data_IF_847682092434
#
_entry.id   IF_847682092434
#
_cell.length_a   1.000
_cell.length_b   1.000
_cell.length_c   1.000
_cell.angle_alpha   90.00
_cell.angle_beta   90.00
_cell.angle_gamma   90.00
#
_symmetry.space_group_name_H-M   'P 1'
#
loop_
_entity.id
_entity.type
_entity.pdbx_description
1 polymer ?
#
# COMPACT_ATOMS: atom_id res chain seq x y z
N UNK A 1 19.96 0.98 -37.54
CA UNK A 1 19.51 1.89 -39.22
C UNK A 1 19.91 3.04 -39.16
N UNK A 2 20.86 3.09 -39.58
CA UNK A 2 21.63 4.57 -40.09
C UNK A 2 21.54 4.78 -41.15
N UNK A 3 21.19 6.03 -41.59
CA UNK A 3 21.04 6.28 -43.11
C UNK A 3 22.18 7.15 -43.16
N UNK A 4 23.13 6.75 -44.13
CA UNK A 4 24.05 7.39 -44.85
C UNK A 4 23.87 8.69 -45.71
N UNK A 5 24.11 10.13 -45.71
CA UNK A 5 23.72 11.08 -46.08
C UNK A 5 24.17 10.52 -47.88
N UNK A 6 23.01 11.65 -48.89
CA UNK A 6 23.26 11.06 -50.06
C UNK A 6 24.62 12.13 -50.67
N UNK A 7 25.23 11.76 -52.14
CA UNK A 7 26.12 12.46 -52.58
C UNK A 7 25.94 13.40 -53.47
N UNK A 8 24.19 13.85 -53.41
CA UNK A 8 24.03 13.88 -55.07
C UNK A 8 23.74 15.76 -54.60
N UNK A 9 24.41 16.44 -53.92
CA UNK A 9 24.28 18.14 -53.39
C UNK A 9 25.21 18.65 -54.23
N UNK A 10 26.59 18.34 -53.75
CA UNK A 10 28.27 18.98 -54.18
C UNK A 10 28.41 18.94 -55.84
N UNK A 11 27.88 17.79 -56.69
CA UNK A 11 27.81 17.81 -57.95
C UNK A 11 27.47 18.84 -58.97
N UNK A 12 25.93 19.28 -58.38
CA UNK A 12 25.43 20.20 -59.30
C UNK A 12 25.95 21.92 -59.43
N UNK A 13 26.50 22.29 -58.26
CA UNK A 13 27.47 23.61 -58.10
C UNK A 13 28.69 23.17 -58.96
N UNK A 14 29.29 22.50 -59.42
CA UNK A 14 30.34 22.20 -60.24
C UNK A 14 30.29 22.87 -60.99
N UNK A 15 29.32 21.64 -61.51
CA UNK A 15 28.62 21.84 -63.21
C UNK A 15 27.97 23.28 -63.55
N UNK A 16 27.69 23.92 -62.90
CA UNK A 16 27.16 25.56 -63.10
C UNK A 16 28.43 26.19 -63.06
N UNK A 17 29.79 25.88 -62.72
CA UNK A 17 30.66 26.70 -62.40
C UNK A 17 31.74 25.96 -64.12
N UNK A 18 31.21 25.13 -64.25
CA UNK A 18 32.47 24.95 -65.55
C UNK A 18 31.68 25.14 -66.74
N UNK A 19 30.43 25.08 -66.81
CA UNK A 19 29.59 25.81 -68.08
C UNK A 19 29.73 27.42 -68.05
N UNK A 20 30.38 27.92 -67.03
CA UNK A 20 30.64 29.38 -67.08
C UNK A 20 31.61 29.69 -67.70
N UNK A 21 32.89 28.88 -67.85
CA UNK A 21 34.13 28.61 -68.36
C UNK A 21 34.03 28.56 -70.01
N UNK A 22 33.38 28.25 -70.27
CA UNK A 22 33.05 27.49 -71.72
C UNK A 22 33.21 28.78 -72.48
N UNK A 23 34.55 29.19 -73.77
CA UNK A 23 34.21 30.62 -74.08
C UNK A 23 33.36 30.82 -75.16
N UNK A 24 32.31 29.84 -75.34
CA UNK A 24 30.90 29.45 -76.38
C UNK A 24 29.90 30.41 -75.86
N UNK A 25 30.12 30.47 -74.54
CA UNK A 25 28.54 31.35 -73.88
C UNK A 25 28.57 32.43 -74.03
N UNK A 26 27.77 33.21 -74.92
CA UNK A 26 27.21 34.76 -75.24
C UNK A 26 26.64 35.18 -74.86
N UNK A 27 27.07 36.48 -74.00
CA UNK A 27 26.57 37.40 -72.99
C UNK A 27 27.18 38.19 -72.41
N UNK A 28 28.31 37.68 -71.77
CA UNK A 28 29.01 38.58 -70.73
C UNK A 28 30.42 38.96 -71.33
N UNK A 29 30.30 40.97 -70.94
CA UNK A 29 31.63 41.55 -71.45
C UNK A 29 32.83 40.73 -70.64
N UNK A 30 34.36 40.57 -71.04
CA UNK A 30 35.29 40.35 -70.04
C UNK A 30 35.72 40.76 -68.93
N UNK A 31 35.36 42.23 -69.05
CA UNK A 31 35.51 42.71 -67.38
C UNK A 31 34.13 41.92 -66.44
N UNK A 32 33.30 41.91 -66.79
CA UNK A 32 32.11 40.90 -65.92
C UNK A 32 32.73 39.28 -65.29
N UNK A 33 33.48 38.71 -66.64
CA UNK A 33 34.19 37.59 -66.23
C UNK A 33 35.37 37.28 -65.07
N UNK A 34 36.01 38.36 -65.06
CA UNK A 34 36.79 38.78 -64.21
C UNK A 34 36.47 39.46 -62.99
N UNK A 35 35.39 39.64 -62.67
CA UNK A 35 34.59 40.06 -61.30
C UNK A 35 34.07 39.04 -60.64
N UNK A 36 33.42 38.12 -61.54
CA UNK A 36 32.98 36.89 -61.19
C UNK A 36 33.88 35.86 -59.87
N UNK A 37 35.03 35.67 -61.04
CA UNK A 37 36.12 34.68 -60.76
C UNK A 37 37.09 35.13 -59.97
N UNK A 38 37.24 36.57 -59.35
CA UNK A 38 37.77 37.16 -58.30
C UNK A 38 36.98 36.86 -57.41
N UNK A 39 35.25 36.46 -57.07
CA UNK A 39 34.53 36.52 -56.30
C UNK A 39 34.60 35.01 -55.67
N UNK A 40 34.78 33.99 -57.19
CA UNK A 40 34.90 32.76 -56.87
C UNK A 40 36.23 32.25 -55.75
N UNK A 41 37.09 33.11 -56.69
CA UNK A 41 38.34 32.78 -55.51
C UNK A 41 38.63 33.32 -54.42
N UNK A 42 37.86 34.24 -53.64
CA UNK A 42 37.98 35.27 -52.60
C UNK A 42 36.83 34.12 -51.54
N UNK A 43 36.06 33.28 -52.11
CA UNK A 43 35.04 32.54 -51.50
C UNK A 43 35.58 31.49 -51.57
N UNK A 44 36.17 30.81 -52.29
CA UNK A 44 37.19 29.58 -51.89
C UNK A 44 38.27 30.09 -50.83
N UNK A 45 39.12 31.26 -51.19
CA UNK A 45 40.13 31.27 -50.17
C UNK A 45 39.24 31.74 -48.67
N UNK A 46 38.46 32.26 -48.77
CA UNK A 46 37.46 32.46 -47.18
C UNK A 46 37.05 30.99 -46.88
N UNK A 47 36.92 29.74 -48.02
CA UNK A 47 36.01 28.41 -47.29
C UNK A 47 37.35 27.89 -46.56
N UNK A 48 38.72 27.75 -47.35
CA UNK A 48 39.75 27.05 -47.03
C UNK A 48 40.56 27.90 -45.65
N UNK A 49 40.54 28.91 -45.39
CA UNK A 49 41.19 29.90 -44.25
C UNK A 49 39.62 29.36 -42.97
N UNK A 50 38.49 29.36 -43.62
CA UNK A 50 37.65 28.54 -42.59
C UNK A 50 38.05 27.33 -42.21
N UNK A 51 37.91 26.51 -43.03
CA UNK A 51 38.49 24.94 -43.24
C UNK A 51 39.65 24.70 -42.06
N UNK A 52 40.74 25.48 -42.36
CA UNK A 52 41.22 25.11 -41.37
C UNK A 52 41.12 25.93 -39.89
N UNK A 53 40.60 26.71 -39.93
CA UNK A 53 40.14 27.09 -38.25
C UNK A 53 39.69 25.79 -37.67
N UNK A 54 38.81 25.32 -37.87
CA UNK A 54 38.03 24.11 -37.82
C UNK A 54 38.69 23.06 -37.33
N UNK A 55 40.49 22.67 -38.30
CA UNK A 55 41.15 21.38 -38.22
C UNK A 55 41.90 21.90 -37.06
N UNK A 56 42.18 23.15 -36.83
CA UNK A 56 42.92 23.25 -35.68
C UNK A 56 42.13 23.53 -34.63
N UNK A 57 41.18 23.28 -34.36
CA UNK A 57 40.06 23.27 -33.07
C UNK A 57 40.08 21.79 -32.33
N UNK A 58 40.40 20.61 -32.97
CA UNK A 58 40.92 19.41 -32.92
C UNK A 58 40.94 19.05 -31.17
N UNK A 59 41.92 19.72 -30.35
CA UNK A 59 42.55 19.29 -29.40
C UNK A 59 41.86 19.81 -27.97
N UNK A 60 40.91 20.72 -28.67
CA UNK A 60 40.08 22.16 -27.56
C UNK A 60 38.39 21.14 -27.75
N UNK A 61 38.03 20.23 -28.85
CA UNK A 61 37.15 19.86 -28.88
C UNK A 61 36.94 18.40 -27.87
N UNK A 62 38.00 17.20 -28.10
CA UNK A 62 38.50 16.47 -27.52
C UNK A 62 38.80 16.38 -26.07
N UNK A 63 39.07 18.03 -25.56
CA UNK A 63 38.90 18.10 -23.74
C UNK A 63 37.35 18.92 -23.23
N UNK A 64 36.76 18.84 -24.02
CA UNK A 64 35.63 19.64 -23.87
C UNK A 64 34.73 18.14 -23.67
N UNK A 65 35.08 17.04 -24.62
CA UNK A 65 33.90 16.26 -24.88
C UNK A 65 34.74 15.32 -23.50
N UNK A 66 35.53 15.39 -23.38
CA UNK A 66 36.34 14.11 -22.08
C UNK A 66 36.09 14.78 -20.51
N UNK A 67 35.79 16.23 -20.55
CA UNK A 67 35.21 17.22 -19.71
C UNK A 67 33.50 17.18 -19.65
N UNK A 68 33.20 16.74 -20.60
CA UNK A 68 31.39 16.37 -20.33
C UNK A 68 31.47 14.86 -20.32
N UNK A 69 32.00 14.37 -20.69
CA UNK A 69 32.16 12.62 -20.10
C UNK A 69 32.63 12.81 -18.84
N UNK A 70 33.47 13.00 -18.35
CA UNK A 70 34.25 13.21 -16.65
C UNK A 70 32.76 13.65 -15.99
N UNK A 71 32.11 14.66 -15.95
CA UNK A 71 31.15 15.12 -15.38
C UNK A 71 29.79 14.56 -15.73
N UNK A 72 29.70 13.71 -17.11
CA UNK A 72 28.47 13.28 -16.89
C UNK A 72 28.89 12.01 -16.00
N UNK A 73 29.83 11.05 -16.06
CA UNK A 73 30.20 9.73 -15.76
C UNK A 73 30.18 10.30 -13.97
N UNK A 74 30.52 11.40 -13.51
CA UNK A 74 29.96 12.04 -12.17
C UNK A 74 29.06 12.42 -12.00
N UNK A 75 28.17 12.44 -12.53
CA UNK A 75 26.29 12.93 -12.34
C UNK A 75 25.74 11.74 -12.32
N UNK A 76 26.17 10.29 -12.91
CA UNK A 76 25.90 9.49 -13.20
C UNK A 76 26.02 8.04 -11.97
N UNK A 77 27.51 8.30 -11.36
CA UNK A 77 27.89 7.80 -10.05
C UNK A 77 27.05 8.30 -9.24
N UNK A 78 26.67 9.59 -9.18
CA UNK A 78 25.28 9.99 -7.94
C UNK A 78 23.91 9.49 -7.97
N UNK A 79 23.75 8.66 -9.28
CA UNK A 79 22.49 7.96 -9.27
C UNK A 79 22.51 7.10 -8.71
N UNK A 80 21.48 6.35 -7.53
CA UNK A 80 21.69 4.99 -7.18
C UNK A 80 21.64 4.36 -8.57
N UNK A 81 22.49 3.13 -8.25
CA UNK A 81 22.61 2.11 -9.32
C UNK A 81 21.76 1.26 -8.91
N UNK A 82 20.24 1.60 -8.68
CA UNK A 82 19.38 0.46 -8.58
C UNK A 82 17.59 1.70 -9.43
N UNK A 83 17.39 0.45 -10.14
CA UNK A 83 15.65 0.80 -10.50
C UNK A 83 14.80 -0.11 -9.87
N UNK A 84 13.57 0.44 -9.60
CA UNK A 84 12.55 -0.12 -9.55
C UNK A 84 11.55 -0.71 -10.76
N UNK A 85 11.75 -1.92 -11.00
CA UNK A 85 11.20 -2.09 -12.27
C UNK A 85 9.98 -2.14 -12.32
N UNK A 86 9.20 -2.41 -11.20
CA UNK A 86 7.68 -2.93 -11.28
C UNK A 86 7.21 -3.18 -9.94
N UNK A 87 6.20 -2.70 -9.04
CA UNK A 87 4.95 -2.66 -8.23
C UNK A 87 3.66 -3.30 -8.71
N UNK A 88 3.64 -4.40 -8.26
CA UNK A 88 2.65 -5.26 -8.11
C UNK A 88 1.48 -5.58 -6.84
N UNK A 89 0.31 -4.62 -6.60
CA UNK A 89 -0.39 -5.14 -5.78
C UNK A 89 -1.00 -6.52 -5.72
N UNK A 90 -0.33 -7.38 -5.54
CA UNK A 90 -0.96 -9.18 -4.92
C UNK A 90 -2.57 -9.00 -4.33
N UNK A 91 -4.04 -9.33 -4.69
CA UNK A 91 -4.79 -9.74 -4.45
C UNK A 91 -4.44 -10.99 -3.59
N UNK A 92 -3.98 -11.01 -2.55
CA UNK A 92 -3.89 -12.47 -1.71
C UNK A 92 -4.90 -13.19 -1.93
N UNK A 93 -4.03 -14.64 -1.76
CA UNK A 93 -4.41 -15.48 -2.09
C UNK A 93 -6.00 -16.03 -1.55
N UNK A 94 -6.68 -15.38 -1.30
CA UNK A 94 -7.96 -15.02 -0.33
C UNK A 94 -8.97 -14.66 -1.06
N UNK A 95 -10.21 -15.20 -1.04
CA UNK A 95 -11.06 -15.51 -1.65
C UNK A 95 -11.60 -13.77 -1.69
N UNK A 96 -11.27 -13.04 -1.22
CA UNK A 96 -11.77 -11.49 -0.85
C UNK A 96 -10.52 -10.74 -1.56
N UNK A 97 -10.90 -9.18 -1.72
CA UNK A 97 -9.98 -8.05 -2.01
C UNK A 97 -11.01 -7.24 -0.96
N UNK A 98 -10.17 -6.28 -0.68
CA UNK A 98 -10.71 -5.27 0.48
C UNK A 98 -10.40 -3.82 -0.15
N UNK A 99 -10.99 -3.10 -0.14
CA UNK A 99 -10.83 -1.51 -0.61
C UNK A 99 -11.77 -0.15 0.55
N UNK A 100 -11.33 0.60 0.86
CA UNK A 100 -11.94 1.65 1.64
C UNK A 100 -12.05 3.03 1.22
N UNK A 101 -12.95 3.33 1.75
CA UNK A 101 -13.34 5.24 1.62
C UNK A 101 -13.54 6.17 2.77
N UNK A 102 -12.99 6.68 2.77
CA UNK A 102 -13.18 7.61 4.10
C UNK A 102 -14.70 8.86 3.89
N UNK A 103 -15.33 8.40 2.88
CA UNK A 103 -16.82 8.60 2.69
C UNK A 103 -17.75 7.38 2.11
N UNK A 104 -18.79 7.80 2.28
CA UNK A 104 -20.01 7.24 1.69
C UNK A 104 -19.93 7.20 0.21
N UNK A 105 -20.07 5.88 -0.55
CA UNK A 105 -20.77 5.41 -1.60
C UNK A 105 -21.96 6.19 -1.93
N UNK A 106 -21.60 7.33 -3.31
CA UNK A 106 -22.69 7.98 -4.15
C UNK A 106 -23.83 6.84 -4.43
N UNK A 107 -25.22 7.00 -4.71
CA UNK A 107 -25.68 6.27 -5.44
C UNK A 107 -25.56 5.93 -6.62
N UNK A 108 -24.52 6.54 -7.61
CA UNK A 108 -23.97 6.26 -8.79
C UNK A 108 -23.02 5.10 -8.63
N UNK A 109 -22.17 5.44 -7.92
CA UNK A 109 -21.23 4.69 -7.59
C UNK A 109 -21.88 3.21 -7.11
N UNK A 110 -22.37 3.00 -6.10
CA UNK A 110 -23.28 2.08 -5.21
C UNK A 110 -24.28 1.45 -6.78
N UNK A 111 -24.77 2.08 -7.90
CA UNK A 111 -25.30 1.39 -9.38
C UNK A 111 -24.40 0.78 -10.05
N UNK A 112 -22.73 1.37 -10.36
CA UNK A 112 -21.52 1.32 -10.84
C UNK A 112 -20.81 -0.30 -10.54
N UNK A 113 -20.95 -0.47 -9.08
CA UNK A 113 -20.36 -1.81 -7.96
C UNK A 113 -21.26 -2.48 -8.83
N UNK A 114 -22.57 -2.61 -8.93
CA UNK A 114 -23.07 -4.22 -8.88
C UNK A 114 -22.96 -3.90 -10.66
N UNK A 115 -22.91 -3.19 -11.31
CA UNK A 115 -22.65 -3.58 -12.55
C UNK A 115 -21.55 -4.29 -13.28
N UNK A 116 -19.92 -3.78 -12.50
CA UNK A 116 -18.62 -4.19 -12.16
C UNK A 116 -18.66 -5.68 -13.16
N UNK A 117 -19.38 -6.79 -12.76
CA UNK A 117 -19.22 -8.41 -12.46
C UNK A 117 -19.94 -8.54 -14.48
N UNK A 118 -21.58 -7.96 -14.35
CA UNK A 118 -22.20 -7.94 -15.84
C UNK A 118 -21.43 -7.48 -16.98
N UNK A 119 -20.62 -6.25 -16.72
CA UNK A 119 -19.43 -5.74 -17.90
C UNK A 119 -18.38 -6.54 -18.17
N UNK A 120 -17.79 -7.08 -16.99
CA UNK A 120 -16.89 -8.08 -17.27
C UNK A 120 -16.33 -9.14 -16.37
N UNK A 121 -16.54 -9.83 -17.26
CA UNK A 121 -17.20 -11.96 -17.65
C UNK A 121 -15.58 -12.37 -17.21
N UNK A 122 -14.48 -11.69 -17.81
CA UNK A 122 -13.31 -12.73 -17.96
C UNK A 122 -12.35 -12.00 -16.46
N UNK A 123 -12.62 -10.93 -16.27
CA UNK A 123 -11.21 -10.67 -15.21
C UNK A 123 -12.18 -9.31 -14.16
N UNK A 124 -13.15 -9.86 -13.20
CA UNK A 124 -14.11 -9.18 -12.13
C UNK A 124 -13.52 -8.48 -11.28
N UNK A 125 -12.28 -9.37 -11.00
CA UNK A 125 -11.76 -8.60 -9.86
C UNK A 125 -10.75 -7.34 -9.83
N UNK A 126 -9.80 -7.72 -11.30
CA UNK A 126 -9.22 -5.68 -11.49
C UNK A 126 -9.70 -5.47 -12.45
N UNK A 127 -11.69 -5.62 -12.68
CA UNK A 127 -12.47 -4.67 -13.42
C UNK A 127 -12.98 -3.54 -11.87
N UNK A 128 -12.95 -4.51 -10.70
CA UNK A 128 -13.54 -4.05 -9.46
C UNK A 128 -12.49 -3.26 -8.75
N UNK A 129 -11.05 -3.69 -8.49
CA UNK A 129 -10.04 -2.74 -8.09
C UNK A 129 -9.79 -1.77 -9.04
N UNK A 130 -9.62 -1.64 -10.63
CA UNK A 130 -9.57 -0.63 -11.43
C UNK A 130 -10.86 0.24 -10.83
N UNK A 131 -12.02 0.25 -10.69
CA UNK A 131 -12.87 0.97 -10.26
C UNK A 131 -12.98 1.44 -9.05
N UNK A 132 -12.39 0.75 -7.89
CA UNK A 132 -12.45 1.37 -6.63
C UNK A 132 -11.24 1.91 -6.55
N UNK A 133 -10.41 2.17 -7.09
CA UNK A 133 -9.45 3.28 -7.78
C UNK A 133 -9.69 4.19 -7.82
N UNK A 134 -10.35 4.20 -8.93
CA UNK A 134 -11.64 5.22 -10.04
C UNK A 134 -11.42 6.40 -9.04
N UNK A 135 -12.54 5.61 -8.31
CA UNK A 135 -13.28 6.56 -6.76
C UNK A 135 -12.77 7.07 -5.76
N UNK A 136 -11.26 6.78 -5.69
CA UNK A 136 -10.44 7.23 -4.26
C UNK A 136 -10.21 5.96 -3.40
N UNK A 137 -11.28 5.03 -3.73
CA UNK A 137 -10.87 3.54 -2.79
C UNK A 137 -9.30 3.12 -2.45
N UNK A 138 -9.16 3.05 -1.12
CA UNK A 138 -7.19 2.37 -0.84
C UNK A 138 -7.62 1.15 -0.35
N UNK A 139 -6.63 0.62 -1.16
CA UNK A 139 -6.60 -1.29 -1.05
C UNK A 139 -6.68 -1.39 0.26
N UNK A 140 -7.34 -2.09 1.15
CA UNK A 140 -7.38 -2.55 2.60
C UNK A 140 -6.71 -3.61 2.08
N UNK A 141 -4.97 -3.50 2.58
CA UNK A 141 -4.15 -4.61 2.40
C UNK A 141 -4.28 -5.42 3.79
N UNK A 142 -5.45 -6.60 3.60
CA UNK A 142 -6.20 -7.59 4.41
C UNK A 142 -5.10 -8.32 5.33
N UNK A 143 -5.41 -7.82 6.44
CA UNK A 143 -4.29 -9.43 6.87
C UNK A 143 -4.82 -10.48 6.72
N UNK A 144 -3.90 -11.60 6.75
CA UNK A 144 -4.41 -13.27 6.85
C UNK A 144 -4.73 -13.26 7.78
N UNK A 145 -4.91 -14.60 8.03
CA UNK A 145 -5.27 -15.12 9.45
C UNK A 145 -4.14 -14.62 10.40
N UNK A 146 -3.41 -13.94 10.14
CA UNK A 146 -1.89 -13.05 10.92
C UNK A 146 -1.89 -11.87 11.11
N UNK A 147 -2.25 -10.79 10.02
CA UNK A 147 -2.19 -9.35 10.07
C UNK A 147 -1.63 -8.97 8.86
N UNK A 148 -1.10 -9.27 7.74
CA UNK A 148 -0.21 -8.93 6.48
C UNK A 148 -0.89 -8.49 5.57
N UNK A 149 -0.28 -7.25 4.67
CA UNK A 149 -0.75 -6.85 3.09
C UNK A 149 0.34 -7.35 2.85
N UNK A 150 -0.13 -7.57 1.38
CA UNK A 150 0.99 -7.89 0.14
C UNK A 150 1.04 -7.20 -1.03
N UNK A 151 2.16 -6.86 -1.44
CA UNK A 151 2.79 -6.52 -2.59
C UNK A 151 3.84 -6.77 -3.49
N UNK A 152 4.35 -7.15 -4.31
CA UNK A 152 5.40 -7.14 -4.74
C UNK A 152 6.24 -6.03 -5.89
N UNK A 153 6.89 -6.03 -5.02
CA UNK A 153 8.26 -4.87 -6.10
C UNK A 153 9.46 -5.64 -6.86
N UNK A 154 10.46 -4.97 -7.61
CA UNK A 154 11.44 -6.01 -8.29
C UNK A 154 12.22 -4.45 -8.52
N UNK A 155 13.91 -4.81 -8.20
CA UNK A 155 14.65 -4.13 -8.13
C UNK A 155 15.67 -4.91 -9.05
N UNK A 156 16.38 -3.98 -10.13
CA UNK A 156 17.54 -4.16 -11.12
C UNK A 156 18.92 -3.05 -10.71
N UNK A 157 20.03 -3.70 -10.82
CA UNK A 157 21.03 -2.85 -10.62
C UNK A 157 21.25 -2.41 -12.48
N UNK A 158 21.52 -1.60 -12.12
CA UNK A 158 22.35 -0.56 -13.29
C UNK A 158 23.17 -0.65 -14.04
N UNK A 159 24.36 -1.38 -12.78
CA UNK A 159 26.02 -1.17 -12.66
C UNK A 159 25.79 -2.91 -13.44
N UNK A 160 27.32 -3.09 -14.04
CA UNK A 160 27.47 -4.32 -14.45
C UNK A 160 28.48 -5.12 -13.28
N UNK A 161 28.78 -4.66 -12.24
CA UNK A 161 29.63 -4.90 -11.34
C UNK A 161 27.87 -5.19 -10.16
N UNK A 162 28.03 -6.40 -9.01
CA UNK A 162 27.26 -6.23 -7.83
C UNK A 162 26.85 -5.70 -7.45
N UNK A 163 25.86 -4.81 -6.97
CA UNK A 163 25.36 -4.02 -5.97
C UNK A 163 25.00 -4.91 -5.00
N UNK A 164 25.25 -4.77 -3.28
CA UNK A 164 24.67 -5.29 -2.59
C UNK A 164 23.67 -4.82 -1.98
N UNK A 165 22.75 -5.30 -2.17
CA UNK A 165 21.75 -4.64 -0.86
C UNK A 165 21.80 -5.23 0.62
N UNK A 166 21.85 -4.25 1.68
CA UNK A 166 22.21 -4.63 2.80
C UNK A 166 21.46 -4.43 4.33
N UNK A 167 20.38 -3.85 3.88
CA UNK A 167 19.70 -3.33 4.71
C UNK A 167 18.46 -2.83 4.04
N UNK A 168 17.16 -3.23 4.73
CA UNK A 168 15.89 -3.29 4.13
C UNK A 168 14.90 -2.51 5.86
N UNK A 169 14.72 -0.78 5.41
CA UNK A 169 13.96 -0.61 6.53
C UNK A 169 12.53 -0.14 5.96
N UNK A 170 11.55 -0.04 6.71
CA UNK A 170 10.26 1.12 6.64
C UNK A 170 10.45 2.46 6.99
N UNK A 171 10.20 3.92 6.29
CA UNK A 171 10.39 4.89 6.40
C UNK A 171 8.76 5.62 6.29
N UNK A 172 8.19 5.62 8.19
CA UNK A 172 7.20 6.44 8.15
C UNK A 172 7.28 7.74 8.01
N UNK A 173 6.61 8.29 7.28
CA UNK A 173 6.71 9.92 7.80
C UNK A 173 5.90 10.40 9.06
N UNK A 174 6.54 11.08 9.56
CA UNK A 174 6.33 11.75 10.76
C UNK A 174 5.04 12.19 11.29
N UNK A 175 3.73 11.24 12.10
CA UNK A 175 2.82 11.97 12.11
C UNK A 175 1.80 11.58 11.11
N UNK A 176 2.16 10.70 10.08
CA UNK A 176 1.71 10.23 8.75
C UNK A 176 0.45 8.56 9.20
N UNK A 177 0.73 8.56 10.54
CA UNK A 177 -0.33 7.46 11.15
C UNK A 177 -1.08 7.76 12.02
N UNK A 178 -2.58 7.87 11.75
CA UNK A 178 -3.70 7.77 12.11
C UNK A 178 -4.68 6.87 12.34
N UNK A 179 -5.98 6.88 12.80
CA UNK A 179 -6.78 5.94 12.80
C UNK A 179 -7.27 6.29 11.71
N UNK A 180 -8.10 4.68 11.04
CA UNK A 180 -9.19 4.75 9.62
C UNK A 180 -9.99 5.80 9.99
N UNK A 181 -10.29 6.32 9.03
CA UNK A 181 -11.36 7.42 8.77
C UNK A 181 -12.17 6.66 7.97
N UNK A 182 -11.92 5.94 7.35
CA UNK A 182 -12.86 4.59 6.35
C UNK A 182 -14.63 4.90 6.74
N UNK A 183 -15.41 5.48 6.68
CA UNK A 183 -16.66 5.26 6.15
C UNK A 183 -17.13 4.00 5.34
N UNK A 184 -16.90 3.84 4.20
CA UNK A 184 -16.70 2.92 3.49
C UNK A 184 -16.07 1.59 3.62
N UNK A 185 -16.40 0.36 3.70
CA UNK A 185 -15.85 -1.16 3.31
C UNK A 185 -15.90 -1.88 1.85
N UNK A 186 -14.88 -1.80 1.03
CA UNK A 186 -16.15 -2.55 -0.21
C UNK A 186 -14.93 -4.08 -0.25
N UNK A 187 -15.84 -5.03 -0.24
CA UNK A 187 -15.52 -6.26 -0.52
C UNK A 187 -15.43 -6.96 -1.65
N UNK A 188 -14.60 -7.37 -2.56
CA UNK A 188 -14.71 -8.02 -3.62
C UNK A 188 -14.75 -9.51 -3.04
N UNK A 189 -15.54 -10.16 -3.34
CA UNK A 189 -15.29 -11.78 -2.97
C UNK A 189 -15.60 -12.37 -4.51
N UNK A 190 -14.07 -12.97 -4.65
CA UNK A 190 -13.94 -14.02 -6.36
C UNK A 190 -13.52 -15.32 -5.90
N UNK A 191 -13.75 -16.38 -6.64
CA UNK A 191 -12.85 -17.70 -6.82
C UNK A 191 -11.15 -17.41 -7.37
N UNK A 192 -10.71 -17.29 -6.08
CA UNK A 192 -9.39 -18.18 -6.84
C UNK A 192 -8.90 -19.81 -6.84
N UNK A 193 -8.61 -19.62 -7.66
CA UNK A 193 -7.68 -21.21 -7.98
C UNK A 193 -6.78 -20.58 -7.83
N UNK A 194 -5.75 -21.17 -6.63
CA UNK A 194 -3.66 -20.88 -6.28
C UNK A 194 -3.63 -20.85 -7.77
N UNK A 195 -2.91 -19.61 -8.35
CA UNK A 195 -2.13 -19.74 -9.41
C UNK A 195 -0.89 -19.66 -9.13
N UNK A 196 -0.32 -21.02 -8.74
CA UNK A 196 1.32 -20.79 -8.66
C UNK A 196 2.21 -20.82 -10.20
N UNK A 197 2.64 -19.05 -10.44
CA UNK A 197 2.97 -18.89 -10.96
C UNK A 197 4.85 -19.86 -10.76
N UNK A 198 5.31 -21.04 -11.46
CA UNK A 198 6.29 -21.25 -11.33
C UNK A 198 7.52 -19.89 -11.09
N UNK A 199 7.90 -18.98 -11.03
CA UNK A 199 8.88 -18.13 -11.10
C UNK A 199 10.10 -18.45 -9.90
N UNK A 200 11.19 -17.57 -9.43
CA UNK A 200 11.96 -17.78 -9.10
C UNK A 200 11.46 -17.06 -7.37
N UNK A 201 11.76 -17.54 -6.36
CA UNK A 201 10.95 -17.74 -5.33
C UNK A 201 11.38 -16.06 -4.56
N UNK A 202 10.22 -15.35 -4.71
CA UNK A 202 10.85 -14.03 -4.01
C UNK A 202 11.03 -14.30 -2.93
N UNK A 203 11.59 -12.69 -2.51
CA UNK A 203 12.06 -12.50 -0.89
C UNK A 203 10.97 -11.98 -0.43
N UNK A 204 10.20 -13.01 0.80
CA UNK A 204 9.51 -12.57 1.62
C UNK A 204 10.18 -10.94 2.62
N UNK A 205 9.53 -10.02 2.95
CA UNK A 205 10.00 -9.13 3.77
C UNK A 205 8.43 -8.80 4.75
N UNK A 206 8.80 -8.63 5.63
CA UNK A 206 7.86 -8.43 6.65
C UNK A 206 8.70 -7.10 7.64
N UNK A 207 7.56 -6.11 8.12
CA UNK A 207 7.67 -4.96 8.47
C UNK A 207 6.23 -4.66 9.26
N UNK A 208 6.72 -4.33 10.44
CA UNK A 208 5.67 -3.85 11.61
C UNK A 208 6.05 -2.36 11.57
N UNK A 209 5.05 -1.67 11.36
CA UNK A 209 4.86 -0.11 11.03
C UNK A 209 4.70 0.83 12.70
N UNK A 210 4.19 -0.16 13.38
CA UNK A 210 3.99 0.14 14.62
C UNK A 210 5.65 0.15 15.73
N UNK A 211 6.39 -0.25 15.21
CA UNK A 211 7.44 0.02 15.57
C UNK A 211 8.29 1.64 15.57
N UNK A 212 9.18 1.58 16.63
CA UNK A 212 9.77 3.28 15.96
C UNK A 212 10.79 2.98 14.75
N UNK A 213 11.68 2.11 14.73
CA UNK A 213 11.89 1.92 13.57
C UNK A 213 11.95 0.66 13.06
N UNK A 214 11.23 0.47 11.69
CA UNK A 214 10.63 -0.41 11.24
C UNK A 214 11.67 -1.05 10.24
N UNK A 215 12.41 -2.37 10.73
CA UNK A 215 13.05 -2.75 10.41
C UNK A 215 12.99 -4.34 9.55
N UNK A 216 12.71 -4.17 8.16
CA UNK A 216 12.33 -5.76 7.36
C UNK A 216 12.82 -7.13 8.14
N UNK A 217 11.54 -7.72 8.32
CA UNK A 217 12.11 -8.92 8.69
C UNK A 217 12.25 -10.36 7.86
N UNK A 218 12.56 -11.25 7.44
CA UNK A 218 12.71 -12.26 6.46
C UNK A 218 12.19 -13.30 7.45
N UNK A 219 11.64 -14.24 7.00
CA UNK A 219 11.33 -15.65 7.52
C UNK A 219 12.42 -17.35 6.67
N UNK A 220 12.50 -17.42 8.16
CA UNK A 220 14.02 -18.61 7.95
C UNK A 220 13.35 -19.97 7.63
N UNK A 221 13.78 -21.02 7.63
CA UNK A 221 13.82 -22.29 7.27
C UNK A 221 12.86 -22.70 8.16
N UNK A 222 12.65 -22.55 9.64
CA UNK A 222 11.61 -22.94 10.74
C UNK A 222 10.34 -22.12 10.71
N UNK A 223 10.58 -20.80 9.82
CA UNK A 223 9.43 -20.22 9.99
C UNK A 223 9.35 -18.83 11.16
N UNK A 224 10.43 -19.15 11.50
CA UNK A 224 11.09 -17.89 12.51
C UNK A 224 11.21 -16.26 11.93
N UNK A 225 11.02 -15.01 12.38
CA UNK A 225 11.18 -14.05 11.72
C UNK A 225 12.65 -13.28 12.27
N UNK A 226 13.59 -13.20 11.22
CA UNK A 226 14.81 -12.48 11.88
C UNK A 226 14.88 -11.06 10.88
N UNK A 227 15.80 -10.16 11.86
CA UNK A 227 16.05 -9.29 10.80
C UNK A 227 16.88 -9.44 9.09
N UNK A 228 16.53 -8.40 8.14
CA UNK A 228 16.97 -8.95 7.39
C UNK A 228 18.45 -9.19 6.58
N UNK A 229 19.49 -8.10 7.52
CA UNK A 229 20.37 -7.92 7.47
C UNK A 229 21.52 -8.97 8.58
N UNK A 230 20.82 -9.68 8.96
CA UNK A 230 21.56 -10.76 9.80
C UNK A 230 22.16 -11.64 9.15
N UNK A 231 21.02 -12.19 8.22
CA UNK A 231 20.97 -13.98 7.46
C UNK A 231 21.32 -13.29 5.40
N UNK A 232 20.74 -12.13 5.41
CA UNK A 232 20.47 -12.07 3.83
C UNK A 232 21.46 -11.24 3.38
N UNK A 233 22.07 -10.96 2.29
CA UNK A 233 22.05 -10.32 1.43
C UNK A 233 21.26 -10.59 0.15
N UNK A 234 21.26 -9.69 -0.91
CA UNK A 234 20.45 -9.34 -2.24
C UNK A 234 21.85 -8.90 -3.07
N UNK A 235 21.99 -10.11 -4.02
CA UNK A 235 22.82 -9.06 -5.52
C UNK A 235 22.36 -8.72 -6.40
N UNK A 236 22.45 -7.53 -6.87
CA UNK A 236 21.25 -7.17 -8.45
C UNK A 236 22.57 -6.27 -8.72
N UNK A 237 22.23 -6.54 -10.42
CA UNK A 237 23.35 -6.33 -11.41
C UNK A 237 22.58 -5.82 -13.03
N UNK A 238 23.16 -5.32 -13.73
CA UNK A 238 22.83 -5.04 -14.98
C UNK A 238 22.66 -6.05 -15.65
N UNK A 239 21.57 -6.13 -16.89
CA UNK A 239 21.53 -7.56 -17.59
C UNK A 239 21.04 -8.74 -16.82
N UNK A 240 21.55 -8.65 -15.49
CA UNK A 240 21.01 -9.86 -14.71
C UNK A 240 19.48 -9.79 -14.80
N UNK A 241 18.71 -10.95 -13.64
CA UNK A 241 17.63 -11.08 -13.38
C UNK A 241 17.28 -10.30 -12.33
N UNK A 242 16.31 -9.58 -12.36
CA UNK A 242 15.87 -8.64 -11.15
C UNK A 242 15.50 -9.78 -9.78
N UNK A 243 15.84 -8.90 -8.85
CA UNK A 243 15.67 -9.47 -7.68
C UNK A 243 14.22 -9.36 -7.10
N UNK A 244 13.27 -10.17 -6.73
CA UNK A 244 11.64 -10.08 -6.37
C UNK A 244 11.65 -10.21 -5.24
N UNK A 245 10.45 -9.09 -4.89
CA UNK A 245 10.65 -9.08 -3.37
C UNK A 245 9.01 -8.88 -3.27
N UNK A 246 8.72 -9.69 -2.22
CA UNK A 246 7.25 -9.78 -2.01
C UNK A 246 7.05 -8.95 -0.66
N UNK A 247 6.62 -7.83 0.26
CA UNK A 247 6.60 -7.39 1.04
C UNK A 247 5.08 -7.33 2.22
N UNK A 248 5.33 -7.66 2.86
CA UNK A 248 4.26 -7.62 4.10
C UNK A 248 4.62 -6.52 4.85
N UNK A 249 3.05 -5.63 5.32
CA UNK A 249 3.86 -4.45 6.03
C UNK A 249 2.05 -4.85 7.22
N UNK A 250 2.26 -4.72 8.58
CA UNK A 250 1.36 -4.56 9.68
C UNK A 250 1.26 -3.25 10.03
N UNK A 251 0.06 -2.57 10.62
CA UNK A 251 -0.15 -1.70 11.66
C UNK A 251 -1.06 -1.40 12.17
N UNK A 252 -1.50 -1.07 13.47
CA UNK A 252 -2.30 -0.91 14.38
C UNK A 252 -3.29 0.34 13.67
N UNK A 253 -2.62 1.50 12.91
CA UNK A 253 -3.38 2.51 12.36
C UNK A 253 -3.15 2.46 10.79
N UNK A 254 -3.84 3.51 10.04
CA UNK A 254 -3.52 3.78 8.65
C UNK A 254 -1.83 4.55 8.17
N UNK A 255 -1.51 3.93 7.67
CA UNK A 255 0.64 4.99 7.46
C UNK A 255 0.54 5.26 6.17
N UNK A 256 0.96 6.42 5.56
CA UNK A 256 1.53 6.31 4.63
C UNK A 256 3.34 6.07 4.56
N UNK A 257 3.59 5.07 3.71
CA UNK A 257 5.30 4.93 4.30
C UNK A 257 5.72 4.20 2.93
N UNK A 258 7.62 4.66 2.86
CA UNK A 258 8.32 3.77 1.98
C UNK A 258 8.80 2.80 2.26
N UNK A 259 10.08 2.65 1.40
CA UNK A 259 10.62 1.20 1.80
C UNK A 259 12.45 2.32 1.66
N UNK A 260 13.07 1.92 2.32
CA UNK A 260 14.84 2.11 2.19
C UNK A 260 15.54 1.13 2.15
N UNK A 261 15.94 0.68 0.81
CA UNK A 261 17.03 0.00 0.70
C UNK A 261 18.54 0.35 0.77
N UNK A 262 19.33 -0.07 1.88
CA UNK A 262 20.46 0.49 1.89
C UNK A 262 21.00 0.01 0.58
N UNK A 263 22.40 0.04 -0.13
CA UNK A 263 22.97 -0.29 -0.99
C UNK A 263 24.53 -0.53 -0.44
N UNK A 264 25.39 -0.88 -1.21
CA UNK A 264 26.83 -0.96 -1.48
C UNK A 264 27.46 -1.49 -2.69
N UNK A 265 28.35 -0.53 -3.39
CA UNK A 265 28.97 -1.48 -3.84
C UNK A 265 30.48 -0.89 -3.96
N UNK A 266 31.33 -1.24 -5.19
CA UNK A 266 33.11 -1.40 -5.30
C UNK A 266 33.00 0.21 -5.47
N UNK A 267 32.51 1.13 -5.51
CA UNK A 267 32.09 2.35 -5.43
C UNK A 267 31.98 3.18 -4.28
N UNK A 268 30.47 2.97 -3.30
CA UNK A 268 30.45 3.56 -2.61
C UNK A 268 29.14 3.00 -2.11
N UNK A 269 28.66 3.74 -0.68
CA UNK A 269 26.98 2.97 -0.51
C UNK A 269 25.91 4.62 -0.53
N UNK A 270 24.75 3.93 -0.71
CA UNK A 270 23.59 4.75 -0.35
C UNK A 270 22.37 4.47 0.22
N UNK A 271 21.47 5.18 -0.01
CA UNK A 271 19.89 4.65 -0.41
C UNK A 271 19.26 4.66 -0.93
N UNK A 272 18.20 3.66 -1.56
CA UNK A 272 17.24 4.02 -2.02
C UNK A 272 15.83 3.55 -1.84
N UNK A 273 15.11 4.49 -2.47
CA UNK A 273 13.95 4.39 -1.91
C UNK A 273 12.46 4.01 -2.96
N UNK A 274 12.16 2.81 -2.31
CA UNK A 274 11.30 2.23 -3.12
C UNK A 274 9.80 2.32 -2.85
N UNK A 275 8.48 2.88 -3.69
CA UNK A 275 7.46 3.38 -2.99
C UNK A 275 6.39 3.18 -4.66
N UNK A 276 4.94 3.79 -4.53
CA UNK A 276 4.33 3.29 -5.27
C UNK A 276 4.05 4.40 -6.67
N UNK A 277 5.05 4.33 -7.58
CA UNK A 277 5.10 5.36 -8.48
C UNK A 277 5.54 6.62 -8.05
N UNK A 278 6.34 7.16 -7.60
CA UNK A 278 6.31 8.59 -6.38
C UNK A 278 5.18 9.20 -5.22
N UNK A 279 4.77 7.87 -4.83
CA UNK A 279 3.66 7.82 -3.57
C UNK A 279 4.33 6.88 -2.90
N UNK A 280 4.25 7.17 -1.54
CA UNK A 280 3.93 6.16 -0.53
C UNK A 280 2.79 5.63 -0.28
N UNK A 281 3.50 4.10 -0.51
CA UNK A 281 2.62 3.19 0.27
C UNK A 281 1.48 3.53 1.24
N UNK A 282 0.13 3.15 1.05
CA UNK A 282 -0.13 3.27 2.57
C UNK A 282 -0.88 1.55 2.98
N UNK A 283 -1.10 1.97 4.45
CA UNK A 283 -1.38 0.65 4.80
C UNK A 283 -2.59 0.79 5.42
N UNK A 284 -4.06 0.12 5.62
CA UNK A 284 -4.75 0.84 6.05
C UNK A 284 -5.12 0.06 7.47
N UNK A 285 -4.88 0.80 8.57
CA UNK A 285 -5.53 0.20 10.13
C UNK A 285 -6.82 -0.78 10.07
N UNK A 286 -7.00 -1.14 11.57
CA UNK A 286 -8.40 -1.60 11.47
C UNK A 286 -9.27 -0.77 11.23
N UNK A 287 -10.16 -1.43 9.98
CA UNK A 287 -11.31 -0.74 9.29
C UNK A 287 -12.65 -0.49 10.20
N UNK A 288 -12.94 0.53 10.62
CA UNK A 288 -14.13 0.75 11.77
C UNK A 288 -15.67 1.10 10.45
N UNK A 289 -15.81 0.63 9.27
CA UNK A 289 -16.39 1.57 8.37
C UNK A 289 -17.83 1.53 8.69
N UNK A 290 -18.94 2.33 9.02
CA UNK A 290 -19.97 2.79 8.77
C UNK A 290 -21.17 1.95 7.49
N UNK A 291 -20.29 1.59 6.52
CA UNK A 291 -21.20 0.96 5.31
C UNK A 291 -19.93 0.10 4.84
N UNK A 292 -20.59 -1.24 4.86
CA UNK A 292 -20.22 -2.01 4.04
C UNK A 292 -20.50 -2.44 3.01
N UNK A 293 -20.31 -2.93 2.13
CA UNK A 293 -20.79 -3.26 0.55
C UNK A 293 -19.68 -4.45 0.16
N UNK A 294 -20.46 -5.83 0.10
CA UNK A 294 -20.24 -6.86 -0.50
C UNK A 294 -20.83 -7.02 -2.24
N UNK A 295 -19.66 -7.37 -2.38
CA UNK A 295 -19.88 -7.73 -3.96
C UNK A 295 -19.21 -9.11 -4.51
N UNK A 296 -20.40 -9.98 -4.49
CA UNK A 296 -19.86 -11.88 -5.18
C UNK A 296 -19.61 -11.68 -6.79
N UNK A 297 -18.46 -11.86 -6.96
CA UNK A 297 -17.98 -11.35 -8.47
C UNK A 297 -17.89 -13.42 -8.94
N UNK A 298 -18.36 -14.11 -8.14
CA UNK A 298 -18.74 -15.37 -8.27
C UNK A 298 -20.56 -15.86 -9.06
N UNK A 299 -21.37 -14.80 -8.07
CA UNK A 299 -22.77 -14.99 -8.67
C UNK A 299 -23.28 -13.60 -9.13
N UNK A 300 -22.68 -12.87 -9.29
CA UNK A 300 -23.46 -11.17 -10.04
C UNK A 300 -23.87 -10.99 -9.08
N UNK A 301 -24.31 -11.41 -7.50
CA UNK A 301 -25.17 -10.98 -6.88
C UNK A 301 -24.48 -9.67 -5.65
N UNK A 302 -25.45 -8.74 -5.56
CA UNK A 302 -24.70 -7.70 -4.34
C UNK A 302 -25.73 -8.16 -2.62
N UNK A 303 -24.85 -8.59 -2.09
CA UNK A 303 -25.29 -9.11 -0.81
C UNK A 303 -25.52 -7.61 0.02
N UNK A 304 -25.99 -7.31 0.07
CA UNK A 304 -25.98 -5.89 1.38
C UNK A 304 -26.50 -6.65 2.59
N UNK A 305 -25.19 -7.16 3.24
CA UNK A 305 -25.25 -8.08 4.33
C UNK A 305 -26.37 -7.64 5.18
N UNK A 306 -27.31 -8.55 5.64
CA UNK A 306 -27.30 -8.56 7.27
C UNK A 306 -26.59 -9.45 7.91
N UNK A 307 -25.66 -8.41 8.43
CA UNK A 307 -24.74 -9.05 9.83
C UNK A 307 -23.78 -10.25 9.81
N UNK A 308 -23.57 -10.87 8.63
CA UNK A 308 -22.09 -12.16 8.61
C UNK A 308 -20.86 -10.81 8.56
N UNK A 309 -20.20 -11.41 8.75
CA UNK A 309 -19.20 -10.34 9.67
C UNK A 309 -18.73 -9.58 10.16
N UNK A 310 -18.80 -9.23 11.42
CA UNK A 310 -18.27 -8.10 12.58
C UNK A 310 -18.59 -6.75 12.24
N UNK A 311 -19.52 -6.69 11.66
CA UNK A 311 -19.93 -4.58 11.98
C UNK A 311 -19.30 -4.10 12.99
N UNK A 312 -18.69 -3.04 12.17
CA UNK A 312 -18.84 -2.20 13.64
C UNK A 312 -19.91 -1.73 14.16
N UNK A 313 -19.98 -1.99 15.63
CA UNK A 313 -21.10 -1.52 16.62
C UNK A 313 -22.07 -0.48 16.15
N UNK A 314 -23.44 -0.29 15.74
CA UNK A 314 -23.77 0.36 15.71
C UNK A 314 -24.43 1.14 17.27
N UNK A 315 -23.38 2.26 17.97
CA UNK A 315 -23.19 2.88 19.21
C UNK A 315 -23.79 1.36 20.13
N UNK A 316 -23.21 1.87 21.49
CA UNK A 316 -24.06 0.97 22.70
C UNK A 316 -25.48 0.32 22.17
N UNK A 317 -25.45 -0.94 22.20
CA UNK A 317 -27.23 -1.63 22.11
C UNK A 317 -27.65 -1.60 23.51
N UNK A 318 -28.64 -1.92 23.31
CA UNK A 318 -29.77 -2.14 24.71
C UNK A 318 -28.82 -2.77 25.96
N UNK A 319 -28.62 -3.98 25.49
CA UNK A 319 -27.95 -4.69 25.93
C UNK A 319 -26.24 -4.23 26.68
N UNK A 320 -25.67 -3.83 25.96
CA UNK A 320 -24.34 -2.55 26.24
C UNK A 320 -24.97 -1.81 27.47
N UNK A 321 -25.46 -0.84 27.10
CA UNK A 321 -26.30 -0.04 28.02
C UNK A 321 -26.60 -0.80 29.61
N UNK A 322 -26.93 -1.57 29.54
CA UNK A 322 -27.40 -2.34 30.78
C UNK A 322 -26.46 -2.67 31.09
N UNK A 323 -25.47 -3.38 30.72
CA UNK A 323 -23.89 -3.65 31.44
C UNK A 323 -23.33 -2.00 32.02
N UNK A 324 -23.32 -1.52 31.34
CA UNK A 324 -22.84 -0.08 31.63
C UNK A 324 -24.09 0.39 33.35
N UNK A 325 -24.76 -0.06 32.97
CA UNK A 325 -25.50 0.15 34.81
C UNK A 325 -25.05 -0.54 35.38
N UNK A 326 -25.28 -1.75 35.05
CA UNK A 326 -24.70 -2.89 35.71
C UNK A 326 -23.04 -2.85 36.76
N UNK A 327 -21.85 -2.33 36.14
CA UNK A 327 -20.88 -2.02 36.21
C UNK A 327 -20.93 -0.82 36.96
N UNK A 328 -21.54 0.32 36.46
CA UNK A 328 -21.93 1.14 37.68
C UNK A 328 -22.58 1.36 39.14
N UNK A 329 -23.51 0.27 39.29
CA UNK A 329 -23.72 -0.05 40.47
C UNK A 329 -23.02 -0.63 41.52
N UNK A 330 -22.37 -1.88 40.58
CA UNK A 330 -21.17 -2.35 41.29
C UNK A 330 -20.15 -1.45 41.82
N UNK A 331 -19.68 -0.65 40.95
CA UNK A 331 -18.70 0.57 41.77
C UNK A 331 -19.26 1.55 42.71
N UNK A 332 -20.24 2.02 43.17
CA UNK A 332 -21.45 2.79 43.43
C UNK A 332 -21.30 2.09 45.36
N UNK A 333 -21.67 0.70 44.78
CA UNK A 333 -22.58 -0.04 46.09
C UNK A 333 -21.16 -1.20 46.64
N UNK A 334 -20.40 -1.43 45.86
CA UNK A 334 -19.60 -2.55 45.94
C UNK A 334 -20.13 -4.03 46.43
N UNK A 335 -21.40 -4.07 45.81
CA UNK A 335 -22.09 -5.21 45.05
C UNK A 335 -23.20 -5.43 44.24
N UNK A 336 -23.29 -6.48 43.43
CA UNK A 336 -23.79 -6.85 42.45
C UNK A 336 -25.61 -6.80 42.48
N UNK A 337 -26.12 -5.70 41.58
CA UNK A 337 -27.53 -5.49 41.72
C UNK A 337 -28.69 -6.45 41.19
N UNK A 338 -29.24 -6.79 42.69
CA UNK A 338 -30.55 -7.22 41.71
C UNK A 338 -31.56 -7.07 40.80
N UNK A 339 -31.79 -7.92 39.79
CA UNK A 339 -33.14 -7.02 38.23
C UNK A 339 -33.95 -6.38 38.83
N UNK A 340 -34.07 -5.84 39.91
CA UNK A 340 -35.29 -5.08 40.70
C UNK A 340 -34.28 -3.79 40.33
N UNK A 341 -33.48 -3.81 41.43
CA UNK A 341 -32.03 -2.87 41.56
C UNK A 341 -31.59 -2.16 40.50
N UNK A 342 -31.19 -3.22 39.33
CA UNK A 342 -30.55 -2.36 37.89
C UNK A 342 -32.04 -2.06 37.11
N UNK A 343 -33.08 -2.77 37.23
CA UNK A 343 -34.35 -2.14 36.52
C UNK A 343 -34.56 -0.64 36.61
N UNK A 344 -34.47 -0.02 38.60
CA UNK A 344 -34.68 1.12 38.80
C UNK A 344 -33.78 2.39 38.00
N UNK A 345 -32.33 1.56 38.32
CA UNK A 345 -31.22 2.37 37.80
C UNK A 345 -31.69 3.09 36.47
N UNK A 346 -31.56 2.22 35.50
CA UNK A 346 -31.86 2.07 34.26
C UNK A 346 -33.15 3.09 33.91
N UNK A 347 -34.57 2.63 34.53
CA UNK A 347 -35.40 3.50 35.05
C UNK A 347 -34.98 5.19 34.90
N UNK A 348 -34.06 5.49 35.93
CA UNK A 348 -33.41 7.18 36.52
C UNK A 348 -32.71 7.42 35.06
N UNK A 349 -32.15 6.51 34.32
CA UNK A 349 -31.37 7.02 33.38
C UNK A 349 -32.31 6.94 31.91
N UNK A 350 -34.21 7.33 32.12
CA UNK A 350 -34.56 7.04 30.96
C UNK A 350 -34.55 6.12 29.86
N UNK A 351 -34.13 4.76 30.55
CA UNK A 351 -33.45 3.76 29.84
C UNK A 351 -34.70 2.52 30.07
N UNK A 352 -35.90 2.37 28.78
CA UNK A 352 -37.00 1.89 29.47
C UNK A 352 -37.22 0.53 28.37
N UNK A 353 -38.45 0.07 28.86
CA UNK A 353 -38.48 -1.13 27.86
C UNK A 353 -39.20 -0.70 26.92
N UNK A 354 -39.95 -2.05 25.90
CA UNK A 354 -40.62 -1.88 25.04
C UNK A 354 -41.82 -0.80 24.33
N UNK A 355 -42.82 -1.35 26.22
CA UNK A 355 -44.07 -0.01 26.35
C UNK A 355 -43.62 0.97 27.22
N UNK A 356 -42.39 1.61 27.05
CA UNK A 356 -41.82 2.78 28.22
C UNK A 356 -42.19 2.28 29.46
N UNK A 357 -42.36 1.22 29.95
CA UNK A 357 -42.22 0.61 31.00
C UNK A 357 -40.97 0.60 31.59
N UNK A 358 -40.23 0.17 32.93
CA UNK A 358 -39.26 -0.42 33.23
C UNK A 358 -39.37 -1.99 32.66
N UNK A 359 -37.94 -1.81 32.82
CA UNK A 359 -37.22 -3.17 32.47
C UNK A 359 -37.57 -3.75 33.09
N UNK A 360 -38.06 -5.02 32.41
CA UNK A 360 -38.92 -6.20 33.94
C UNK A 360 -37.10 -6.90 34.44
N UNK A 361 -37.45 -6.86 35.74
CA UNK A 361 -36.13 -6.96 36.22
C UNK A 361 -35.83 -8.82 35.67
N UNK A 362 -36.33 -9.98 35.76
CA UNK A 362 -36.36 -11.30 35.49
C UNK A 362 -35.66 -11.11 33.99
N UNK A 363 -35.61 -10.36 33.05
CA UNK A 363 -35.28 -10.11 32.01
C UNK A 363 -33.63 -9.16 32.56
N UNK A 364 -33.50 -8.64 32.92
CA UNK A 364 -32.34 -8.43 33.18
C UNK A 364 -31.28 -9.24 34.02
N UNK A 365 -32.05 -9.96 35.19
CA UNK A 365 -31.11 -11.04 35.36
C UNK A 365 -30.47 -12.02 34.74
N UNK A 366 -31.32 -12.54 33.82
CA UNK A 366 -30.69 -13.56 32.37
C UNK A 366 -29.28 -13.06 32.11
N UNK A 367 -28.86 -11.52 31.89
CA UNK A 367 -27.97 -11.40 31.32
C UNK A 367 -26.19 -11.19 32.57
N UNK A 368 -26.89 -11.23 33.66
CA UNK A 368 -25.93 -11.24 34.86
C UNK A 368 -25.03 -12.29 35.00
N UNK A 369 -25.38 -13.54 34.25
CA UNK A 369 -24.12 -14.39 34.21
C UNK A 369 -22.65 -13.88 32.80
N UNK A 370 -23.52 -13.60 32.17
CA UNK A 370 -23.01 -13.17 30.77
C UNK A 370 -22.29 -11.55 31.07
N UNK A 371 -22.78 -10.69 31.46
CA UNK A 371 -21.73 -9.67 32.03
C UNK A 371 -20.85 -9.88 33.19
N UNK A 372 -20.81 -11.02 33.63
CA UNK A 372 -19.63 -11.36 34.75
C UNK A 372 -18.79 -11.87 33.63
N UNK A 373 -18.85 -12.78 32.84
CA UNK A 373 -18.28 -13.38 32.20
C UNK A 373 -17.54 -12.12 31.08
N UNK A 374 -18.11 -11.29 30.58
CA UNK A 374 -17.46 -9.93 29.71
C UNK A 374 -16.75 -8.88 30.76
N UNK A 375 -16.81 -8.75 32.21
CA UNK A 375 -16.00 -8.60 32.76
C UNK A 375 -14.58 -9.10 32.96
N UNK A 376 -14.51 -9.95 33.44
CA UNK A 376 -13.29 -11.11 34.07
C UNK A 376 -12.64 -10.94 32.42
N UNK A 377 -13.40 -11.27 30.97
CA UNK A 377 -12.91 -11.10 29.73
C UNK A 377 -11.58 -10.02 29.31
N UNK A 378 -13.07 -8.76 29.61
CA UNK A 378 -11.92 -7.48 29.67
C UNK A 378 -11.52 -7.33 30.91
N UNK A 379 -11.21 -7.63 31.60
CA UNK A 379 -10.30 -7.50 32.75
C UNK A 379 -8.77 -8.20 32.45
N UNK A 380 -8.70 -9.18 31.57
CA UNK A 380 -7.68 -10.26 30.80
C UNK A 380 -7.49 -9.46 29.68
N UNK A 381 -8.19 -8.67 28.91
CA UNK A 381 -7.95 -7.57 27.96
C UNK A 381 -6.68 -7.02 28.10
N UNK A 382 -7.18 -6.11 29.29
CA UNK A 382 -6.62 -5.11 29.92
C UNK A 382 -5.46 -5.18 30.10
N UNK A 383 -5.34 -6.18 31.24
CA UNK A 383 -4.24 -7.15 31.89
C UNK A 383 -2.53 -7.32 31.36
N UNK A 384 -3.36 -7.97 29.59
CA UNK A 384 -2.21 -8.31 28.77
C UNK A 384 -1.93 -7.58 27.48
N UNK A 385 -2.57 -6.34 27.63
CA UNK A 385 -2.13 -5.80 26.21
C UNK A 385 -2.98 -5.94 25.23
N UNK A 386 -3.97 -6.90 25.15
CA UNK A 386 -4.13 -7.40 24.17
C UNK A 386 -4.65 -6.51 23.35
N UNK A 387 -4.32 -6.68 21.61
CA UNK A 387 -4.68 -5.46 20.76
C UNK A 387 -6.00 -5.87 19.59
N UNK A 388 -6.76 -4.92 19.37
CA UNK A 388 -8.02 -4.95 18.91
C UNK A 388 -7.60 -6.10 17.39
N UNK A 389 -8.85 -7.28 18.13
CA UNK A 389 -8.71 -8.15 17.22
C UNK A 389 -7.89 -9.53 17.94
N UNK A 390 -6.90 -9.27 18.76
CA UNK A 390 -6.71 -10.70 19.25
C UNK A 390 -6.53 -10.31 20.56
N UNK A 391 -8.23 -10.96 20.71
CA UNK A 391 -8.44 -10.72 22.14
C UNK A 391 -8.31 -11.94 23.25
N UNK A 392 -8.47 -12.16 24.59
CA UNK A 392 -8.00 -13.72 25.18
C UNK A 392 -8.90 -14.24 24.49
N UNK A 393 -8.27 -15.68 24.15
CA UNK A 393 -8.76 -17.09 24.09
C UNK A 393 -9.92 -17.59 24.63
N UNK A 394 -10.81 -18.25 23.75
CA UNK A 394 -12.05 -18.64 24.60
C UNK A 394 -10.89 -19.79 25.86
N UNK A 395 -9.73 -20.10 25.74
CA UNK A 395 -9.65 -21.29 26.62
C UNK A 395 -8.88 -20.25 28.01
N UNK A 396 -8.08 -19.20 27.55
CA UNK A 396 -7.77 -18.05 28.68
C UNK A 396 -8.92 -17.85 29.51
N UNK A 397 -10.44 -17.55 28.56
CA UNK A 397 -11.19 -16.99 29.16
C UNK A 397 -11.96 -17.78 30.08
N UNK A 398 -12.09 -19.17 29.37
CA UNK A 398 -12.78 -20.17 30.67
C UNK A 398 -11.82 -20.67 31.80
N UNK A 399 -10.75 -20.55 31.52
CA UNK A 399 -9.99 -20.74 32.88
C UNK A 399 -10.21 -19.76 34.05
N UNK A 400 -10.24 -18.42 33.43
CA UNK A 400 -10.39 -17.38 34.90
C UNK A 400 -11.82 -17.46 35.01
N UNK A 401 -12.93 -17.38 34.29
CA UNK A 401 -14.10 -17.68 34.68
C UNK A 401 -14.43 -19.18 35.60
N UNK A 402 -14.02 -20.12 35.34
CA UNK A 402 -13.90 -20.94 36.68
C UNK A 402 -13.00 -20.75 38.15
N UNK A 403 -12.67 -19.78 38.21
CA UNK A 403 -12.38 -19.22 38.85
C UNK A 403 -12.57 -18.07 39.69
N UNK A 404 -13.34 -17.73 39.00
CA UNK A 404 -14.26 -16.10 39.54
C UNK A 404 -15.80 -16.67 39.59
N UNK A 405 -16.25 -17.68 39.36
CA UNK A 405 -17.72 -18.05 39.40
C UNK A 405 -18.15 -19.74 39.95
N UNK A 406 -19.45 -19.81 40.68
CA UNK A 406 -20.19 -21.00 40.83
C UNK A 406 -20.78 -21.43 39.32
N UNK A 407 -20.87 -20.85 38.52
CA UNK A 407 -21.63 -20.96 37.36
C UNK A 407 -20.67 -22.08 35.92
N UNK A 408 -21.97 -22.83 35.31
CA UNK A 408 -20.70 -23.79 34.39
C UNK A 408 -20.48 -23.48 33.10
N UNK A 409 -19.34 -22.53 32.84
CA UNK A 409 -18.19 -22.10 32.07
C UNK A 409 -17.73 -22.56 32.22
N UNK A 410 -17.72 -24.42 31.98
CA UNK A 410 -16.60 -25.18 32.73
C UNK A 410 -15.84 -25.57 31.22
N UNK A 411 -16.24 -24.82 30.34
CA UNK A 411 -15.70 -25.53 28.67
C UNK A 411 -15.10 -24.21 28.08
N UNK A 412 -14.23 -24.02 27.06
CA UNK A 412 -13.93 -22.81 26.02
C UNK A 412 -15.42 -22.89 24.96
N UNK A 413 -15.72 -24.33 24.27
CA UNK A 413 -16.79 -24.53 23.63
C UNK A 413 -17.68 -23.10 23.74
N UNK A 414 -18.25 -23.38 25.26
CA UNK A 414 -19.23 -22.79 25.96
C UNK A 414 -19.00 -20.87 25.71
N UNK A 415 -17.46 -20.48 26.06
CA UNK A 415 -17.22 -19.51 25.72
C UNK A 415 -16.53 -18.54 24.80
N UNK A 416 -16.57 -19.78 24.01
CA UNK A 416 -16.78 -19.27 22.03
C UNK A 416 -17.48 -18.45 21.44
N UNK A 417 -19.04 -19.22 21.88
CA UNK A 417 -20.13 -18.29 21.53
C UNK A 417 -20.03 -17.11 21.82
N UNK A 418 -19.55 -16.98 22.70
CA UNK A 418 -19.90 -14.94 23.07
C UNK A 418 -18.97 -13.84 22.88
N UNK A 419 -17.86 -14.78 22.38
CA UNK A 419 -16.09 -14.05 22.48
C UNK A 419 -16.51 -12.69 21.44
N UNK A 420 -17.80 -13.08 20.12
CA UNK A 420 -17.65 -11.88 19.30
C UNK A 420 -18.64 -10.93 19.23
N UNK A 421 -19.72 -11.34 20.53
CA UNK A 421 -20.24 -10.37 20.89
C UNK A 421 -19.62 -9.74 22.08
N UNK A 422 -18.14 -10.24 22.93
CA UNK A 422 -17.57 -9.48 23.79
C UNK A 422 -16.67 -8.56 23.18
N UNK A 423 -15.93 -8.79 21.93
CA UNK A 423 -15.61 -7.99 21.06
C UNK A 423 -16.15 -6.61 20.50
N UNK A 424 -17.52 -7.15 20.43
CA UNK A 424 -18.29 -6.16 19.40
C UNK A 424 -18.46 -5.00 20.88
N UNK A 425 -19.24 -5.62 22.08
CA UNK A 425 -19.33 -4.95 23.15
C UNK A 425 -17.86 -4.07 23.81
N UNK A 426 -16.84 -4.29 23.52
CA UNK A 426 -15.44 -3.77 23.59
C UNK A 426 -15.65 -2.47 23.35
N UNK A 427 -15.25 -2.90 21.78
CA UNK A 427 -15.20 -1.52 20.85
C UNK A 427 -16.14 -0.45 21.07
N UNK A 428 -17.68 -1.15 21.29
CA UNK A 428 -18.61 -0.11 21.76
C UNK A 428 -18.59 0.62 22.55
N UNK A 429 -17.66 0.14 23.75
CA UNK A 429 -17.80 0.96 24.96
C UNK A 429 -16.90 1.96 24.97
N UNK A 430 -15.51 1.37 24.27
CA UNK A 430 -14.03 2.10 23.99
C UNK A 430 -14.58 3.43 23.57
N UNK A 431 -15.45 3.73 22.84
CA UNK A 431 -16.18 4.55 21.91
C UNK A 431 -17.07 5.77 22.41
N UNK A 432 -17.17 5.34 23.54
CA UNK A 432 -18.25 5.81 23.98
C UNK A 432 -17.64 6.81 25.36
N UNK A 433 -16.92 5.96 26.15
CA UNK A 433 -16.10 6.70 26.92
C UNK A 433 -15.40 8.02 26.10
N UNK A 434 -14.80 7.42 24.99
CA UNK A 434 -13.98 8.49 23.99
C UNK A 434 -14.71 9.76 23.53
N UNK A 435 -16.02 10.05 24.02
CA UNK A 435 -16.80 10.97 23.47
C UNK A 435 -16.78 11.89 24.20
N UNK A 436 -16.70 11.34 26.08
CA UNK A 436 -17.04 12.36 26.80
C UNK A 436 -15.62 12.53 27.32
N UNK A 437 -14.56 13.30 26.50
CA UNK A 437 -13.26 13.68 26.76
C UNK A 437 -13.50 14.88 25.79
#
# INVERSE_FOLDING_TARGET
MNETPSPGRVSRGLHLLLDFLDPGSAGLSFGKRLVVIAGAVVIAALALLFGVWITAADPVADHVQESQNAAQERADSKKPPLIQTKVIHEATNTDFAEWVLDRKLTPEEARELKRIRARETTRPLEAGARWAISIGARPVLRQNKRGEVQFRFQLLGTRTEPVVINDIRASVAKGACHFSEAATRIVFHYPTEPRVGEGAKPLHLTFDLDDSEPVAKVRDVNGDLHPYHEDRFEHVRSGGAPSGFVVQARSDRTCDWTIEAAWADGTGDGTFTVDDKGKPFTVEGPVHASEVWVQDLRMGTLLKSPRWFGQPAAGPTRTDRYYQAWVHYIEEHHRQPSGRQLSAVLAGQGIKGADSRPVRPDALSRHFPEFRLYSDWSSLWARNGYRPGTGPSAKETASMARKSSENSWDSADAVEKYLPEFRRRHHALARDEAKDW
#
